data_IF_804444966304
#
_entry.id   IF_804444966304
#
_cell.length_a   1.000
_cell.length_b   1.000
_cell.length_c   1.000
_cell.angle_alpha   90.00
_cell.angle_beta   90.00
_cell.angle_gamma   90.00
#
_symmetry.space_group_name_H-M   'P 1'
#
loop_
_entity.id
_entity.type
_entity.pdbx_description
1 polymer ?
#
# COMPACT_ATOMS: atom_id res chain seq x y z
N UNK A 1 -10.24 -19.66 18.38
CA UNK A 1 -11.30 -19.74 18.93
C UNK A 1 -12.09 -18.36 19.09
N UNK A 2 -12.88 -18.16 18.59
CA UNK A 2 -14.09 -17.10 18.84
C UNK A 2 -14.96 -16.72 19.77
N UNK A 3 -14.69 -15.68 20.51
CA UNK A 3 -15.62 -15.46 21.98
C UNK A 3 -16.62 -14.85 21.26
N UNK A 4 -17.78 -15.38 21.93
CA UNK A 4 -19.05 -14.94 21.57
C UNK A 4 -19.77 -13.62 22.51
N UNK A 5 -19.47 -12.48 22.21
CA UNK A 5 -20.49 -11.76 23.00
C UNK A 5 -21.73 -11.25 22.50
N UNK A 6 -22.60 -11.89 23.23
CA UNK A 6 -24.33 -11.19 23.53
C UNK A 6 -24.20 -9.94 23.92
N UNK A 7 -24.48 -8.42 23.28
CA UNK A 7 -25.01 -7.74 23.58
C UNK A 7 -26.70 -7.45 23.14
N UNK A 8 -27.60 -7.38 24.40
CA UNK A 8 -29.39 -7.34 24.23
C UNK A 8 -29.56 -5.95 24.42
N UNK A 9 -30.05 -5.21 22.71
CA UNK A 9 -30.40 -4.23 22.69
C UNK A 9 -31.77 -4.06 23.37
N UNK A 10 -32.36 -2.61 23.72
CA UNK A 10 -33.52 -2.75 24.15
C UNK A 10 -35.07 -3.21 23.55
N UNK A 11 -34.49 -3.18 22.31
CA UNK A 11 -35.48 -3.78 20.86
C UNK A 11 -36.42 -5.35 21.34
N UNK A 12 -35.15 -6.07 22.16
CA UNK A 12 -35.37 -7.83 22.24
C UNK A 12 -34.68 -8.29 20.47
N UNK A 13 -33.99 -7.58 19.82
CA UNK A 13 -33.20 -8.24 18.72
C UNK A 13 -31.47 -8.54 19.27
N UNK A 14 -31.81 -10.10 19.36
CA UNK A 14 -30.31 -10.66 19.80
C UNK A 14 -29.20 -10.60 18.36
N UNK A 15 -28.79 -9.30 18.17
CA UNK A 15 -27.72 -9.35 17.42
C UNK A 15 -26.35 -10.39 17.45
N UNK A 16 -25.97 -11.30 17.30
CA UNK A 16 -24.83 -11.88 17.22
C UNK A 16 -23.87 -11.36 16.64
N UNK A 17 -22.82 -10.71 17.37
CA UNK A 17 -21.89 -10.18 17.05
C UNK A 17 -20.91 -11.08 16.81
N UNK A 18 -20.48 -11.43 15.90
CA UNK A 18 -19.31 -12.77 16.13
C UNK A 18 -18.07 -12.07 15.70
N UNK A 19 -17.38 -11.51 16.84
CA UNK A 19 -15.86 -11.76 17.34
C UNK A 19 -14.98 -12.31 16.05
N UNK A 20 -14.59 -12.28 14.84
CA UNK A 20 -13.54 -12.34 14.70
C UNK A 20 -12.63 -12.61 15.42
N UNK A 21 -12.27 -13.81 15.49
CA UNK A 21 -10.86 -13.91 16.73
C UNK A 21 -9.49 -13.00 16.34
N UNK A 22 -8.54 -12.98 17.23
CA UNK A 22 -7.42 -12.12 17.10
C UNK A 22 -6.95 -11.89 15.45
N UNK A 23 -7.21 -10.90 15.03
CA UNK A 23 -6.97 -10.80 13.73
C UNK A 23 -5.13 -11.88 13.64
N UNK A 24 -5.26 -12.12 11.96
CA UNK A 24 -4.10 -12.83 11.74
C UNK A 24 -2.41 -11.94 11.65
N UNK A 25 -1.33 -12.15 12.14
CA UNK A 25 -0.30 -11.57 12.42
C UNK A 25 0.22 -10.74 10.66
N UNK A 26 -0.30 -11.46 9.81
CA UNK A 26 -0.45 -10.64 8.30
C UNK A 26 -1.34 -9.21 8.41
N UNK A 27 -2.49 -9.00 9.09
CA UNK A 27 -3.52 -7.99 9.16
C UNK A 27 -2.27 -6.82 10.24
N UNK A 28 -1.69 -6.97 11.04
CA UNK A 28 -1.36 -6.38 11.79
C UNK A 28 -0.16 -5.71 11.59
N UNK A 29 0.45 -6.50 10.97
CA UNK A 29 2.16 -5.83 9.70
C UNK A 29 1.70 -4.48 9.01
N UNK A 30 0.02 -5.35 7.78
CA UNK A 30 -0.71 -4.38 7.59
C UNK A 30 -1.14 -2.60 7.64
N UNK A 31 -1.75 -3.00 9.09
CA UNK A 31 -1.84 -2.33 10.16
C UNK A 31 -0.93 -1.04 10.32
N UNK A 32 -0.04 -1.81 10.90
CA UNK A 32 1.17 -0.71 11.03
C UNK A 32 1.76 0.03 10.42
N UNK A 33 2.11 -0.93 8.69
CA UNK A 33 2.91 -0.34 7.64
C UNK A 33 1.61 0.80 7.02
N UNK A 34 0.57 1.20 7.57
CA UNK A 34 -0.62 1.68 7.02
C UNK A 34 -0.46 2.70 7.81
N UNK A 35 0.00 2.89 9.58
CA UNK A 35 0.27 4.21 10.41
C UNK A 35 1.35 4.62 9.79
N UNK A 36 2.54 4.03 9.65
CA UNK A 36 4.12 4.29 9.43
C UNK A 36 4.02 5.07 7.97
N UNK A 37 3.06 5.04 6.76
CA UNK A 37 2.84 5.00 5.53
C UNK A 37 1.76 6.67 5.74
N UNK A 38 1.06 6.69 6.73
CA UNK A 38 0.11 7.84 7.03
C UNK A 38 0.82 9.18 7.50
N UNK A 39 2.10 9.03 8.53
CA UNK A 39 2.94 9.59 9.10
C UNK A 39 3.50 9.86 7.59
N UNK A 40 4.68 9.59 6.85
CA UNK A 40 5.43 9.58 5.97
C UNK A 40 4.87 10.68 4.71
N UNK A 41 3.74 9.94 4.75
CA UNK A 41 3.16 10.66 3.66
C UNK A 41 2.62 12.02 3.96
N UNK A 42 2.46 12.89 5.26
CA UNK A 42 2.34 14.12 5.82
C UNK A 42 3.81 14.78 5.55
N UNK A 43 4.88 14.14 6.04
CA UNK A 43 6.01 14.38 6.32
C UNK A 43 6.40 14.70 4.59
N UNK A 44 6.53 13.67 3.27
CA UNK A 44 6.63 14.18 2.03
C UNK A 44 5.97 15.40 1.77
N UNK A 45 4.80 15.53 1.49
CA UNK A 45 3.71 16.80 1.54
C UNK A 45 4.62 18.00 2.03
N UNK A 46 4.55 17.85 2.79
CA UNK A 46 5.52 19.00 3.88
C UNK A 46 6.76 19.27 3.20
N UNK A 47 7.41 18.55 2.80
CA UNK A 47 9.03 18.52 2.28
C UNK A 47 8.33 18.99 0.69
N UNK A 48 7.88 18.46 -0.11
CA UNK A 48 7.61 18.77 -0.86
C UNK A 48 7.05 20.22 -1.58
N UNK A 49 6.21 20.77 -0.68
CA UNK A 49 5.70 22.19 -0.62
C UNK A 49 7.13 22.83 0.16
N UNK A 50 7.88 22.78 0.60
CA UNK A 50 9.31 23.55 1.07
C UNK A 50 10.21 23.34 -0.36
N UNK A 51 10.37 22.12 -1.26
CA UNK A 51 12.13 21.58 -2.02
C UNK A 51 11.56 22.41 -3.22
N UNK A 52 10.37 22.36 -3.75
CA UNK A 52 9.69 22.75 -5.07
C UNK A 52 9.93 21.76 -6.26
N UNK A 53 10.86 21.15 -6.08
CA UNK A 53 11.86 20.32 -6.87
C UNK A 53 11.52 18.69 -6.37
N UNK A 54 10.61 18.13 -6.99
CA UNK A 54 9.99 17.04 -6.93
C UNK A 54 10.82 15.81 -6.95
N UNK A 55 11.89 15.86 -8.54
CA UNK A 55 13.02 14.79 -8.01
C UNK A 55 13.94 14.70 -7.22
N UNK A 56 14.46 15.33 -6.14
CA UNK A 56 14.90 15.51 -4.88
C UNK A 56 14.20 14.31 -4.09
N UNK A 57 13.06 13.78 -4.13
CA UNK A 57 12.33 12.89 -3.11
C UNK A 57 12.36 11.45 -4.07
N UNK A 58 12.27 11.64 -5.25
CA UNK A 58 12.50 10.06 -6.13
C UNK A 58 14.03 9.84 -5.65
N UNK A 59 14.91 10.68 -5.49
CA UNK A 59 16.46 9.94 -5.70
C UNK A 59 16.55 10.31 -4.02
N UNK A 60 16.15 10.76 -2.87
CA UNK A 60 15.96 10.01 -1.69
C UNK A 60 15.72 8.99 -1.35
N UNK A 61 14.51 8.39 -2.30
CA UNK A 61 14.70 6.76 -1.80
C UNK A 61 15.42 6.04 -2.60
N UNK A 62 16.00 6.50 -3.80
CA UNK A 62 16.98 5.45 -4.22
C UNK A 62 18.05 5.38 -3.34
N UNK A 63 18.48 6.43 -2.69
CA UNK A 63 19.25 6.51 -1.68
C UNK A 63 18.99 5.40 -0.54
N UNK A 64 18.00 5.74 0.06
CA UNK A 64 17.77 4.73 1.22
C UNK A 64 17.15 3.40 0.96
N UNK A 65 17.02 3.19 -0.51
CA UNK A 65 17.29 1.57 -0.75
C UNK A 65 18.04 1.06 -0.83
N UNK A 66 19.68 1.81 -1.30
CA UNK A 66 20.81 1.78 -1.33
C UNK A 66 21.36 1.58 0.01
N UNK A 67 20.82 2.56 1.06
CA UNK A 67 21.56 2.22 2.19
C UNK A 67 21.04 1.32 3.30
N UNK A 68 19.31 0.80 2.81
CA UNK A 68 19.06 -0.27 3.88
C UNK A 68 19.75 -1.40 3.47
N UNK A 69 20.28 -1.87 1.55
CA UNK A 69 20.63 -2.69 1.35
C UNK A 69 22.55 -2.56 2.20
N UNK A 70 22.94 -1.73 2.34
CA UNK A 70 24.31 -1.48 2.50
C UNK A 70 24.38 -1.67 3.49
N UNK A 71 23.17 -1.34 5.14
CA UNK A 71 23.04 -1.43 6.06
C UNK A 71 22.78 -2.98 6.42
N UNK A 72 21.90 -3.91 5.82
CA UNK A 72 21.94 -5.30 6.02
C UNK A 72 22.93 -6.22 5.84
N UNK A 73 24.00 -5.16 4.50
CA UNK A 73 25.50 -5.96 4.65
C UNK A 73 26.24 -5.92 5.83
N UNK A 74 26.42 -4.35 6.30
CA UNK A 74 27.02 -4.24 7.33
C UNK A 74 26.88 -4.86 8.83
N UNK A 75 25.11 -5.48 8.95
CA UNK A 75 24.77 -5.66 10.01
C UNK A 75 25.16 -7.71 10.13
N UNK A 76 25.59 -8.07 8.50
CA UNK A 76 25.83 -9.60 8.64
C UNK A 76 24.83 -10.22 8.27
N UNK A 77 23.60 -9.23 7.61
CA UNK A 77 22.26 -9.96 8.10
C UNK A 77 22.23 -10.28 5.94
N UNK A 78 22.88 -10.13 5.27
CA UNK A 78 23.08 -10.29 3.80
C UNK A 78 24.47 -10.52 4.03
N UNK A 79 24.37 -12.09 3.24
CA UNK A 79 25.74 -12.79 2.72
C UNK A 79 26.33 -11.94 0.84
N UNK A 80 27.37 -12.04 0.42
CA UNK A 80 27.60 -11.88 -0.79
C UNK A 80 27.35 -12.68 -1.65
N UNK A 81 26.68 -13.41 -1.26
CA UNK A 81 26.36 -15.12 -2.02
C UNK A 81 25.15 -15.04 -2.29
N UNK A 82 24.11 -14.31 -1.37
CA UNK A 82 22.54 -13.85 -1.84
C UNK A 82 22.48 -12.14 -2.66
N UNK A 83 23.46 -11.90 -3.13
CA UNK A 83 23.66 -11.11 -4.35
C UNK A 83 23.90 -11.36 -5.41
N UNK A 84 24.99 -12.68 -5.39
CA UNK A 84 24.75 -13.33 -7.06
C UNK A 84 23.43 -13.60 -7.81
N UNK A 85 22.77 -13.84 -7.61
CA UNK A 85 21.43 -14.72 -8.04
C UNK A 85 20.91 -12.79 -8.68
N UNK A 86 20.84 -12.08 -7.63
CA UNK A 86 20.42 -10.57 -8.14
C UNK A 86 21.28 -10.11 -9.86
N UNK A 87 22.55 -10.21 -10.15
CA UNK A 87 23.42 -9.92 -10.61
C UNK A 87 23.58 -10.50 -12.06
N UNK A 88 22.09 -11.60 -11.83
CA UNK A 88 22.06 -12.63 -13.20
C UNK A 88 21.04 -11.18 -14.09
N UNK A 89 21.58 -10.87 -15.28
CA UNK A 89 21.50 -9.82 -16.35
C UNK A 89 19.58 -9.87 -16.40
N UNK A 90 18.95 -11.03 -16.49
CA UNK A 90 17.80 -11.32 -16.77
C UNK A 90 16.88 -10.51 -15.21
N UNK A 91 17.58 -10.76 -14.06
CA UNK A 91 16.90 -10.27 -12.47
C UNK A 91 17.39 -8.78 -12.81
N UNK A 92 18.71 -8.46 -13.38
CA UNK A 92 18.91 -6.96 -13.33
C UNK A 92 18.01 -6.10 -14.24
N UNK A 93 17.60 -7.22 -15.27
CA UNK A 93 16.68 -6.21 -16.43
C UNK A 93 15.04 -5.92 -15.57
N UNK A 94 14.51 -7.17 -14.95
CA UNK A 94 13.61 -7.76 -14.23
C UNK A 94 13.53 -6.22 -12.90
N UNK A 95 14.45 -6.05 -11.91
CA UNK A 95 14.50 -5.00 -11.03
C UNK A 95 14.95 -3.91 -11.87
N UNK A 96 15.28 -3.57 -13.07
CA UNK A 96 15.57 -2.18 -13.74
C UNK A 96 13.72 -1.86 -13.82
N UNK A 97 13.25 -2.75 -14.64
CA UNK A 97 11.86 -2.47 -15.30
C UNK A 97 10.93 -1.98 -13.67
N UNK A 98 11.33 -2.91 -12.33
CA UNK A 98 10.31 -2.39 -11.14
C UNK A 98 11.01 -1.16 -10.77
N UNK A 99 12.46 -1.28 -10.65
CA UNK A 99 12.58 0.78 -10.35
C UNK A 99 11.78 2.07 -10.79
N UNK A 100 12.39 1.26 -12.41
CA UNK A 100 11.47 2.21 -13.35
C UNK A 100 10.28 2.90 -13.35
N UNK A 101 9.41 1.76 -12.95
CA UNK A 101 7.75 1.25 -12.98
C UNK A 101 8.07 2.20 -11.37
N UNK A 102 8.05 1.78 -10.33
CA UNK A 102 7.95 2.54 -9.21
C UNK A 102 8.52 3.93 -9.46
N UNK A 103 9.64 4.82 -9.98
CA UNK A 103 10.08 5.71 -10.00
C UNK A 103 9.23 6.55 -10.62
N UNK A 104 8.10 5.92 -11.72
CA UNK A 104 7.05 6.81 -12.56
C UNK A 104 6.06 6.79 -11.47
N UNK A 105 5.75 6.11 -10.97
CA UNK A 105 4.50 5.87 -9.71
C UNK A 105 5.44 7.21 -8.61
N UNK A 106 6.01 7.15 -8.20
CA UNK A 106 6.57 8.26 -6.79
C UNK A 106 6.41 9.01 -7.68
N UNK A 107 6.47 9.83 -8.74
CA UNK A 107 6.62 11.16 -9.78
C UNK A 107 5.49 11.73 -9.30
N UNK A 108 4.30 10.61 -10.50
CA UNK A 108 2.88 10.75 -10.27
C UNK A 108 2.37 11.29 -9.29
N UNK A 109 2.44 10.15 -8.02
CA UNK A 109 2.23 10.38 -6.51
C UNK A 109 2.40 11.75 -6.38
N UNK A 110 3.83 12.07 -6.25
CA UNK A 110 3.97 13.25 -5.96
C UNK A 110 3.78 14.86 -6.47
N UNK A 111 3.30 14.57 -7.87
CA UNK A 111 2.86 15.81 -8.91
C UNK A 111 0.95 15.45 -8.22
N UNK A 112 0.74 14.14 -7.92
CA UNK A 112 -0.75 14.33 -7.50
C UNK A 112 -0.60 15.37 -6.36
N UNK A 113 0.13 15.06 -5.55
CA UNK A 113 0.17 15.32 -4.03
C UNK A 113 -0.15 16.84 -3.92
N UNK A 114 0.94 18.00 -5.15
CA UNK A 114 1.00 18.85 -5.32
C UNK A 114 -0.35 19.63 -5.90
N UNK A 115 -1.39 19.08 -6.52
CA UNK A 115 -2.28 19.09 -7.13
C UNK A 115 -3.39 19.28 -6.10
N UNK A 116 -3.54 18.08 -5.81
CA UNK A 116 -4.70 17.84 -4.58
C UNK A 116 -4.69 17.36 -3.52
N UNK A 117 -5.33 17.56 -2.38
CA UNK A 117 -5.45 17.24 -1.03
C UNK A 117 -4.72 15.51 -0.80
N UNK A 118 -3.96 15.00 0.05
CA UNK A 118 -3.02 14.08 0.48
C UNK A 118 -4.34 12.78 1.06
N UNK A 119 -5.15 13.32 1.43
CA UNK A 119 -6.53 12.17 1.44
C UNK A 119 -6.85 12.22 0.29
N UNK A 120 -7.09 12.43 -0.59
CA UNK A 120 -7.54 11.86 -1.82
C UNK A 120 -7.01 11.38 -2.79
N UNK A 121 -5.42 11.55 -2.83
CA UNK A 121 -4.29 10.90 -3.14
C UNK A 121 -4.50 9.39 -2.73
N UNK A 122 -4.23 9.78 -1.58
CA UNK A 122 -4.73 8.26 -0.71
C UNK A 122 -5.73 7.19 -1.07
N UNK A 123 -7.20 7.76 -1.17
CA UNK A 123 -7.81 6.97 -1.27
C UNK A 123 -8.21 6.87 -2.58
N UNK A 124 -7.56 7.41 -3.63
CA UNK A 124 -7.51 6.91 -4.58
C UNK A 124 -6.76 5.99 -5.58
N UNK A 125 -5.65 6.19 -4.57
CA UNK A 125 -4.27 4.95 -4.79
C UNK A 125 -4.55 3.88 -4.04
N UNK A 126 -5.46 3.97 -2.95
CA UNK A 126 -5.89 2.34 -1.84
C UNK A 126 -7.62 2.03 -3.03
N UNK A 127 -7.95 2.83 -3.35
CA UNK A 127 -9.40 2.12 -4.26
C UNK A 127 -9.68 1.61 -5.26
N UNK A 128 -8.50 2.48 -5.92
CA UNK A 128 -8.34 2.27 -7.70
C UNK A 128 -7.42 1.12 -7.69
N UNK A 129 -6.76 1.00 -6.42
CA UNK A 129 -5.43 -0.30 -6.26
C UNK A 129 -6.20 -1.69 -6.28
N UNK A 130 -7.16 -1.90 -5.27
CA UNK A 130 -8.22 -2.98 -4.87
C UNK A 130 -8.85 -3.32 -5.94
N UNK A 131 -9.65 -2.08 -6.93
CA UNK A 131 -10.45 -2.30 -8.01
C UNK A 131 -9.28 -3.30 -9.15
N UNK A 132 -8.16 -2.48 -9.15
CA UNK A 132 -7.32 -3.03 -10.44
C UNK A 132 -6.70 -4.21 -9.91
N UNK A 133 -6.26 -4.27 -8.97
CA UNK A 133 -5.85 -5.69 -8.59
C UNK A 133 -6.85 -6.97 -8.78
N UNK A 134 -8.20 -6.66 -8.19
CA UNK A 134 -9.20 -7.57 -8.18
C UNK A 134 -9.25 -7.82 -9.56
N UNK A 135 -9.29 -6.95 -10.65
CA UNK A 135 -9.55 -7.08 -12.01
C UNK A 135 -8.30 -7.84 -12.29
N UNK A 136 -7.31 -7.59 -12.45
CA UNK A 136 -6.10 -8.49 -12.63
C UNK A 136 -6.22 -9.77 -12.11
N UNK A 137 -6.68 -10.01 -11.04
CA UNK A 137 -6.39 -11.05 -10.23
C UNK A 137 -7.57 -11.95 -10.98
N UNK A 138 -9.12 -11.66 -11.57
CA UNK A 138 -10.10 -12.37 -11.89
C UNK A 138 -9.43 -12.39 -13.62
N UNK A 139 -9.19 -11.77 -14.30
CA UNK A 139 -8.57 -12.13 -16.22
C UNK A 139 -7.68 -12.42 -15.92
N UNK A 140 -6.43 -12.12 -15.31
CA UNK A 140 -5.35 -13.09 -15.33
C UNK A 140 -5.09 -14.54 -15.02
N UNK A 141 -5.73 -14.56 -13.79
CA UNK A 141 -5.33 -16.13 -12.42
C UNK A 141 -6.82 -16.27 -12.17
N UNK A 142 -7.85 -15.75 -13.24
CA UNK A 142 -9.12 -17.07 -13.24
C UNK A 142 -9.57 -16.87 -11.84
N UNK A 143 -9.42 -15.93 -10.92
CA UNK A 143 -9.72 -15.86 -9.13
C UNK A 143 -11.21 -15.38 -9.26
N UNK A 144 -11.82 -16.29 -8.17
CA UNK A 144 -13.79 -16.17 -8.67
C UNK A 144 -13.73 -14.79 -7.53
N UNK A 145 -14.79 -14.18 -7.87
CA UNK A 145 -14.90 -12.76 -7.39
C UNK A 145 -15.68 -12.83 -6.44
N UNK A 146 -16.32 -14.28 -6.10
CA UNK A 146 -17.42 -14.38 -4.97
C UNK A 146 -17.15 -13.94 -3.46
N UNK A 147 -17.95 -12.98 -3.32
CA UNK A 147 -17.66 -12.52 -1.57
C UNK A 147 -16.92 -10.98 -1.88
N UNK A 148 -16.24 -10.75 -2.62
CA UNK A 148 -15.36 -9.42 -2.93
C UNK A 148 -16.30 -8.25 -3.35
N UNK A 149 -17.44 -8.72 -4.37
CA UNK A 149 -17.75 -7.41 -5.37
C UNK A 149 -18.38 -6.65 -4.21
N UNK A 150 -19.41 -6.72 -2.91
CA UNK A 150 -19.63 -5.73 -2.09
C UNK A 150 -18.69 -4.76 -1.74
N UNK A 151 -17.24 -5.20 -0.75
CA UNK A 151 -16.19 -4.49 -0.18
C UNK A 151 -15.88 -3.64 -1.76
N UNK A 152 -15.53 -4.12 -2.93
CA UNK A 152 -14.83 -3.37 -3.80
C UNK A 152 -16.02 -2.38 -4.33
N UNK A 153 -17.53 -2.47 -4.43
CA UNK A 153 -18.18 -1.67 -5.00
C UNK A 153 -18.68 -0.24 -4.06
N UNK A 154 -18.23 -0.59 -2.54
CA UNK A 154 -18.45 0.67 -1.50
C UNK A 154 -17.21 1.19 -1.92
N UNK A 155 -16.34 0.77 -1.98
CA UNK A 155 -15.01 0.96 -1.78
C UNK A 155 -14.59 2.52 -3.18
N UNK A 156 -15.40 1.36 -4.07
CA UNK A 156 -15.63 2.78 -5.54
C UNK A 156 -16.30 3.30 -5.32
N UNK A 157 -17.27 3.23 -4.88
CA UNK A 157 -18.52 4.17 -4.73
C UNK A 157 -17.66 5.13 -3.98
N UNK A 158 -17.29 5.49 -2.63
CA UNK A 158 -16.80 6.19 -2.03
C UNK A 158 -15.29 6.72 -2.66
N UNK A 159 -14.70 6.48 -3.57
CA UNK A 159 -14.06 6.74 -4.12
C UNK A 159 -14.78 7.87 -5.24
N UNK A 160 -15.96 7.44 -5.94
CA UNK A 160 -16.38 8.24 -6.77
C UNK A 160 -16.97 9.61 -6.15
N UNK A 161 -17.36 9.39 -4.74
CA UNK A 161 -17.64 9.87 -4.30
C UNK A 161 -17.01 11.18 -3.51
N UNK A 162 -16.00 11.28 -3.60
CA UNK A 162 -14.79 11.82 -3.23
C UNK A 162 -14.53 12.73 -4.47
N UNK A 163 -14.46 12.05 -5.50
CA UNK A 163 -13.89 13.05 -6.77
C UNK A 163 -15.28 13.89 -7.38
N UNK A 164 -16.47 13.59 -6.90
CA UNK A 164 -17.87 14.53 -7.48
C UNK A 164 -17.73 15.72 -6.75
N UNK A 165 -16.89 15.91 -5.86
CA UNK A 165 -16.71 17.36 -5.03
C UNK A 165 -15.86 18.38 -5.07
#
# INVERSE_FOLDING_TARGET
AGATVSTSDKDGQTRQVQYLGPLPVGSWLILFNCVVYGFTFRLDKAAVRATTKEIYFMYGRFIMAASTLGGCRAAGTLEATDLKPLQRPKVLALLLTICLSDAIYMLSLYKAVTLISPVYVTAIKRGGGVLLASLIGTVFFGEPASGRLIPIASIVTGVVFLCLK
#
